data_IF_989868892427
#
_entry.id   IF_989868892427
#
_cell.length_a   1.000
_cell.length_b   1.000
_cell.length_c   1.000
_cell.angle_alpha   90.00
_cell.angle_beta   90.00
_cell.angle_gamma   90.00
#
_symmetry.space_group_name_H-M   'P 1'
#
loop_
_entity.id
_entity.type
_entity.pdbx_description
1 polymer ?
#
# COMPACT_ATOMS: atom_id res chain seq x y z
N UNK A 1 9.85 3.39 -14.03
CA UNK A 1 9.23 2.51 -13.64
C UNK A 1 10.18 1.36 -13.33
N UNK A 2 10.04 0.91 -12.35
CA UNK A 2 10.83 -0.42 -12.11
C UNK A 2 10.62 -1.56 -12.90
N UNK A 3 11.24 -2.20 -13.36
CA UNK A 3 11.47 -3.38 -14.09
C UNK A 3 11.60 -4.71 -13.16
N UNK A 4 10.65 -5.11 -12.93
CA UNK A 4 10.03 -6.29 -12.40
C UNK A 4 10.79 -7.05 -13.10
N UNK A 5 11.92 -8.02 -13.05
CA UNK A 5 12.23 -9.18 -13.48
C UNK A 5 12.04 -10.53 -12.77
N UNK A 6 11.76 -11.61 -13.44
CA UNK A 6 11.22 -12.94 -12.77
C UNK A 6 12.72 -13.66 -11.98
N UNK A 7 13.79 -12.96 -12.66
CA UNK A 7 15.11 -13.75 -12.29
C UNK A 7 15.45 -13.24 -11.03
N UNK A 8 15.25 -12.22 -10.21
CA UNK A 8 15.73 -12.11 -9.13
C UNK A 8 14.67 -11.80 -8.17
N UNK A 9 14.77 -12.12 -6.84
CA UNK A 9 14.02 -11.75 -5.83
C UNK A 9 13.25 -10.50 -5.50
N UNK A 10 12.14 -9.88 -5.67
CA UNK A 10 11.93 -8.22 -5.42
C UNK A 10 11.63 -8.28 -3.85
N UNK A 11 11.74 -7.57 -2.70
CA UNK A 11 11.68 -7.15 -1.72
C UNK A 11 10.22 -5.82 -2.03
N UNK A 12 9.12 -5.98 -1.23
CA UNK A 12 8.45 -5.27 -1.29
C UNK A 12 7.76 -4.68 0.13
N UNK A 13 7.89 -3.44 0.60
CA UNK A 13 7.26 -3.10 1.82
C UNK A 13 5.54 -2.33 1.51
N UNK A 14 5.12 -2.40 2.78
CA UNK A 14 3.78 -1.63 2.37
C UNK A 14 3.54 -1.25 3.85
N UNK A 15 3.23 0.28 3.97
CA UNK A 15 2.74 1.13 5.15
C UNK A 15 1.40 0.87 5.17
N UNK A 16 0.94 0.38 6.68
CA UNK A 16 -0.46 0.78 6.55
C UNK A 16 -1.62 2.07 6.22
N UNK A 17 -0.53 3.11 6.56
CA UNK A 17 -1.30 4.83 6.53
C UNK A 17 -1.10 5.05 4.60
N UNK A 18 -0.97 4.21 3.94
CA UNK A 18 -1.16 4.20 2.82
C UNK A 18 -2.81 4.11 2.11
N UNK A 19 -3.52 3.28 2.69
CA UNK A 19 -5.07 3.27 3.03
C UNK A 19 -5.45 4.43 3.60
N UNK A 20 -6.76 5.14 2.91
CA UNK A 20 -7.70 6.03 3.75
C UNK A 20 -7.58 5.96 5.11
N UNK A 21 -7.96 7.06 5.85
CA UNK A 21 -7.94 6.97 7.44
C UNK A 21 -9.01 6.45 7.43
N UNK A 22 -10.17 6.25 7.33
CA UNK A 22 -11.55 5.91 7.59
C UNK A 22 -10.83 4.24 7.39
N UNK A 23 -10.07 3.58 6.75
CA UNK A 23 -10.07 2.17 6.80
C UNK A 23 -8.83 1.96 7.57
N UNK A 24 -7.18 2.82 7.77
CA UNK A 24 -6.77 2.01 8.69
C UNK A 24 -6.57 3.80 10.04
N UNK A 25 -7.41 3.71 10.44
CA UNK A 25 -7.43 5.02 11.70
C UNK A 25 -6.17 4.68 12.58
N UNK A 26 -5.47 3.39 12.83
CA UNK A 26 -4.66 3.53 13.41
C UNK A 26 -3.49 3.78 13.49
N UNK A 27 -2.59 4.25 12.27
CA UNK A 27 -1.71 4.92 12.27
C UNK A 27 -1.76 6.12 12.85
N UNK A 28 -0.23 6.34 13.05
CA UNK A 28 0.57 7.58 13.46
C UNK A 28 0.81 8.84 12.75
N UNK A 29 0.08 8.96 11.29
CA UNK A 29 0.44 9.74 10.87
C UNK A 29 -0.87 9.70 9.76
N UNK A 30 -2.37 9.89 9.87
CA UNK A 30 -3.45 10.12 8.70
C UNK A 30 -2.71 10.83 7.29
N UNK A 31 -3.77 10.31 6.71
CA UNK A 31 -3.16 10.89 5.27
C UNK A 31 -4.61 11.05 4.15
N UNK A 32 -5.16 11.73 4.03
CA UNK A 32 -6.81 11.86 3.79
C UNK A 32 -6.34 11.75 1.89
N UNK A 33 -7.69 10.25 1.76
CA UNK A 33 -7.53 10.16 0.03
C UNK A 33 -6.53 9.12 -0.34
N UNK A 34 -6.18 8.30 0.86
CA UNK A 34 -5.03 7.18 0.22
C UNK A 34 -6.01 5.45 -0.34
N UNK A 35 -5.38 4.76 -0.46
CA UNK A 35 -6.30 3.61 -1.32
C UNK A 35 -7.61 3.27 -0.63
N UNK A 36 -8.51 2.56 -1.06
CA UNK A 36 -9.43 1.89 -0.44
C UNK A 36 -9.04 0.12 -0.53
N UNK A 37 -9.68 -0.52 0.18
CA UNK A 37 -9.05 -1.47 1.10
C UNK A 37 -9.11 -2.89 -0.67
N UNK A 38 -9.94 -2.27 -1.27
CA UNK A 38 -10.28 -3.19 -2.75
C UNK A 38 -9.54 -2.90 -3.78
N UNK A 39 -8.54 -2.02 -3.90
CA UNK A 39 -7.46 -1.41 -4.79
C UNK A 39 -6.15 -1.82 -3.92
N UNK A 40 -6.12 -1.89 -2.71
CA UNK A 40 -4.71 -2.80 -2.46
C UNK A 40 -4.86 -4.18 -2.16
N UNK A 41 -6.18 -4.89 -2.70
CA UNK A 41 -5.80 -6.63 -2.70
C UNK A 41 -6.06 -7.07 -4.03
N UNK A 42 -6.33 -5.94 -5.29
CA UNK A 42 -6.23 -6.16 -6.52
C UNK A 42 -5.05 -7.30 -6.85
N UNK A 43 -5.41 -8.12 -7.55
CA UNK A 43 -4.36 -9.36 -8.04
C UNK A 43 -3.10 -8.71 -8.71
#
# INVERSE_FOLDING_TARGET
IPSFSDQMPTYITFDIDCLDPSYAPGTGTPVVGGLTTYETRRP
#
